data_IF_960525766721
#
_entry.id   IF_960525766721
#
_cell.length_a   1.000
_cell.length_b   1.000
_cell.length_c   1.000
_cell.angle_alpha   90.00
_cell.angle_beta   90.00
_cell.angle_gamma   90.00
#
_symmetry.space_group_name_H-M   'P 1'
#
loop_
_entity.id
_entity.type
_entity.pdbx_description
1 polymer ?
#
# COMPACT_ATOMS: atom_id res chain seq x y z
N UNK A 1 81.86 -40.61 18.37
CA UNK A 1 82.51 -42.07 18.49
C UNK A 1 81.35 -43.39 18.37
N UNK A 2 82.45 -44.57 17.76
CA UNK A 2 81.79 -44.50 16.10
C UNK A 2 81.01 -45.84 15.96
N UNK A 3 80.71 -46.12 14.34
CA UNK A 3 80.92 -45.72 13.01
C UNK A 3 80.14 -45.69 12.41
N UNK A 4 79.58 -45.16 11.15
CA UNK A 4 80.91 -45.23 9.78
C UNK A 4 80.66 -46.48 8.66
N UNK A 5 80.19 -46.27 7.95
CA UNK A 5 80.48 -46.89 6.63
C UNK A 5 79.09 -46.15 5.29
N UNK A 6 79.80 -45.57 4.48
CA UNK A 6 81.02 -45.77 3.09
C UNK A 6 80.30 -47.30 2.54
N UNK A 7 80.33 -47.43 1.09
CA UNK A 7 80.02 -46.85 0.06
C UNK A 7 79.70 -47.57 -0.85
N UNK A 8 79.52 -47.12 -2.27
CA UNK A 8 80.14 -45.85 -3.27
C UNK A 8 78.76 -45.86 -4.21
N UNK A 9 79.02 -45.21 -5.68
CA UNK A 9 78.70 -45.19 -7.20
C UNK A 9 77.94 -46.23 -7.89
N UNK A 10 77.40 -46.14 -8.80
CA UNK A 10 77.04 -45.00 -9.65
C UNK A 10 76.45 -45.09 -10.80
N UNK A 11 76.69 -44.42 -11.62
CA UNK A 11 76.09 -43.83 -13.48
C UNK A 11 74.73 -43.79 -13.87
N UNK A 12 74.48 -42.32 -14.07
CA UNK A 12 73.54 -41.73 -14.80
C UNK A 12 74.07 -42.25 -16.54
N UNK A 13 73.35 -42.34 -17.70
CA UNK A 13 73.06 -41.40 -17.96
C UNK A 13 71.56 -41.50 -18.73
N UNK A 14 71.05 -40.67 -19.38
CA UNK A 14 69.68 -40.39 -20.12
C UNK A 14 69.41 -41.22 -21.24
N UNK A 15 68.50 -41.83 -21.34
CA UNK A 15 67.45 -41.52 -23.00
C UNK A 15 66.42 -41.63 -22.82
N UNK A 16 65.29 -40.86 -23.49
CA UNK A 16 63.95 -40.25 -23.49
C UNK A 16 63.27 -41.21 -24.39
N UNK A 17 61.51 -41.41 -23.57
CA UNK A 17 60.91 -42.41 -23.46
C UNK A 17 59.49 -41.35 -23.60
N UNK A 18 58.70 -41.22 -24.55
CA UNK A 18 57.67 -40.28 -24.08
C UNK A 18 56.34 -41.63 -23.87
N UNK A 19 55.63 -41.24 -22.76
CA UNK A 19 54.57 -41.50 -21.93
C UNK A 19 53.60 -40.56 -22.23
N UNK A 20 52.21 -40.77 -23.12
CA UNK A 20 50.74 -40.32 -23.02
C UNK A 20 50.43 -40.11 -21.69
N UNK A 21 50.68 -38.83 -21.34
CA UNK A 21 49.58 -38.35 -19.97
C UNK A 21 48.27 -38.42 -20.11
N UNK A 22 47.49 -39.36 -20.01
CA UNK A 22 45.70 -39.32 -20.14
C UNK A 22 45.06 -38.08 -18.88
N UNK A 23 45.16 -36.80 -19.53
CA UNK A 23 44.46 -35.88 -18.59
C UNK A 23 42.94 -36.01 -18.63
N UNK A 24 42.54 -36.76 -17.29
CA UNK A 24 41.53 -36.91 -16.79
C UNK A 24 40.63 -35.27 -16.64
N UNK A 25 39.87 -35.03 -17.39
CA UNK A 25 39.04 -33.76 -16.85
C UNK A 25 38.21 -33.66 -15.94
N UNK A 26 38.51 -33.61 -14.73
CA UNK A 26 37.86 -33.47 -13.53
C UNK A 26 37.12 -32.05 -13.62
N UNK A 27 35.74 -32.46 -13.88
CA UNK A 27 34.58 -31.17 -13.66
C UNK A 27 34.80 -30.90 -12.03
N UNK A 28 35.45 -29.50 -11.92
CA UNK A 28 35.05 -29.22 -10.56
C UNK A 28 33.79 -28.95 -10.27
N UNK A 29 33.03 -29.59 -9.06
CA UNK A 29 31.72 -29.17 -8.60
C UNK A 29 31.86 -27.46 -7.76
N UNK A 30 31.15 -26.75 -8.43
CA UNK A 30 30.75 -25.23 -7.86
C UNK A 30 30.45 -25.42 -6.90
N UNK A 31 30.72 -24.58 -5.83
CA UNK A 31 30.59 -24.28 -4.05
C UNK A 31 28.74 -24.16 -4.08
N UNK A 32 28.21 -25.17 -3.43
CA UNK A 32 26.49 -24.75 -3.25
C UNK A 32 25.90 -23.47 -2.87
N UNK A 33 26.91 -22.39 -1.79
CA UNK A 33 26.59 -21.78 -0.95
C UNK A 33 26.83 -20.54 -2.06
N UNK A 34 28.25 -20.77 -2.44
CA UNK A 34 28.25 -19.46 -4.55
C UNK A 34 27.12 -19.77 -4.84
N UNK A 35 26.83 -20.74 -5.05
CA UNK A 35 25.34 -20.65 -6.65
C UNK A 35 24.16 -20.25 -5.74
N UNK A 36 23.33 -20.15 -4.43
CA UNK A 36 23.06 -19.33 -3.59
C UNK A 36 22.88 -18.22 -3.25
N UNK A 37 23.71 -17.72 -2.88
CA UNK A 37 24.34 -16.41 -3.01
C UNK A 37 23.97 -15.55 -4.54
N UNK A 38 24.51 -16.41 -5.39
CA UNK A 38 24.28 -15.58 -6.78
C UNK A 38 22.81 -15.61 -7.58
N UNK A 39 22.14 -16.47 -6.76
CA UNK A 39 20.42 -16.50 -7.39
C UNK A 39 19.76 -15.51 -6.23
N UNK A 40 20.32 -15.46 -4.96
CA UNK A 40 19.62 -13.84 -4.04
C UNK A 40 19.85 -12.70 -5.07
N UNK A 41 21.15 -12.82 -5.39
CA UNK A 41 22.11 -11.21 -6.01
C UNK A 41 21.15 -11.73 -7.37
N UNK A 42 20.62 -12.17 -8.28
CA UNK A 42 19.69 -12.33 -9.59
C UNK A 42 18.62 -11.68 -8.70
N UNK A 43 18.28 -11.63 -7.63
CA UNK A 43 16.74 -11.27 -7.12
C UNK A 43 16.95 -10.02 -6.99
N UNK A 44 17.97 -9.66 -6.15
CA UNK A 44 18.48 -7.98 -5.96
C UNK A 44 18.68 -7.24 -7.54
N UNK A 45 19.18 -7.75 -8.29
CA UNK A 45 19.07 -7.21 -9.75
C UNK A 45 18.11 -6.92 -10.27
N UNK A 46 16.81 -7.29 -10.16
CA UNK A 46 15.65 -7.74 -10.64
C UNK A 46 14.66 -7.13 -10.22
N UNK A 47 14.61 -6.77 -8.89
CA UNK A 47 13.87 -5.38 -7.96
C UNK A 47 13.08 -4.67 -8.55
N UNK A 48 13.70 -4.22 -9.35
CA UNK A 48 13.09 -2.84 -10.44
C UNK A 48 12.44 -3.58 -11.72
N UNK A 49 12.43 -4.15 -12.02
CA UNK A 49 11.43 -5.39 -12.91
C UNK A 49 12.41 -5.82 -14.59
N UNK A 50 12.17 -6.15 -15.27
CA UNK A 50 12.98 -6.49 -16.63
C UNK A 50 13.83 -5.38 -17.17
N UNK A 51 13.07 -4.39 -17.12
CA UNK A 51 13.01 -2.76 -17.81
C UNK A 51 14.52 -1.98 -16.93
N UNK A 52 14.81 -2.99 -15.71
CA UNK A 52 15.08 -2.23 -14.54
C UNK A 52 16.86 -1.80 -15.27
N UNK A 53 17.71 -1.08 -13.96
CA UNK A 53 18.76 -0.58 -14.09
C UNK A 53 19.59 -2.18 -13.58
N UNK A 54 19.39 -2.72 -13.05
CA UNK A 54 20.06 -4.53 -11.97
C UNK A 54 20.01 -5.09 -13.63
N UNK A 55 19.27 -5.24 -14.51
CA UNK A 55 18.87 -6.04 -15.66
C UNK A 55 20.29 -6.72 -16.25
N UNK A 56 21.02 -5.90 -16.31
CA UNK A 56 22.43 -6.30 -16.96
C UNK A 56 22.96 -6.46 -16.08
N UNK A 57 23.33 -6.73 -15.09
CA UNK A 57 24.05 -7.03 -13.46
C UNK A 57 23.28 -9.03 -13.53
N UNK A 58 21.96 -8.76 -13.09
CA UNK A 58 21.05 -9.96 -13.13
C UNK A 58 21.74 -10.65 -14.51
N UNK A 59 21.71 -10.62 -16.11
CA UNK A 59 22.17 -11.21 -17.63
C UNK A 59 23.29 -11.32 -16.75
N UNK A 60 24.36 -10.94 -16.69
CA UNK A 60 25.71 -11.04 -16.32
C UNK A 60 25.98 -12.47 -15.38
N UNK A 61 24.98 -12.20 -14.04
CA UNK A 61 25.34 -13.59 -13.18
C UNK A 61 24.34 -15.03 -14.36
N UNK A 62 22.99 -14.55 -14.21
CA UNK A 62 22.70 -15.66 -15.06
C UNK A 62 23.66 -16.39 -16.10
N UNK A 63 24.07 -15.95 -16.62
CA UNK A 63 25.20 -16.09 -17.93
C UNK A 63 26.38 -17.11 -17.09
N UNK A 64 26.49 -16.60 -16.03
CA UNK A 64 27.69 -17.13 -15.31
C UNK A 64 27.33 -18.70 -14.62
N UNK A 65 25.99 -18.35 -13.94
CA UNK A 65 25.56 -19.22 -13.23
C UNK A 65 25.13 -20.56 -14.10
N UNK A 66 24.57 -20.44 -15.85
CA UNK A 66 24.57 -21.55 -16.89
C UNK A 66 25.28 -21.58 -17.33
N UNK A 67 27.17 -20.93 -17.89
CA UNK A 67 27.58 -21.30 -17.97
C UNK A 67 27.40 -20.91 -19.38
N UNK A 68 26.69 -20.45 -19.89
CA UNK A 68 25.97 -19.70 -21.64
C UNK A 68 27.36 -18.57 -21.98
N UNK A 69 27.28 -18.96 -23.27
CA UNK A 69 28.19 -18.31 -24.40
C UNK A 69 27.40 -16.65 -24.14
N UNK A 70 26.09 -16.38 -24.18
CA UNK A 70 25.33 -15.07 -24.22
C UNK A 70 23.92 -15.62 -23.36
N UNK A 71 23.77 -14.54 -22.99
CA UNK A 71 22.07 -14.56 -22.09
C UNK A 71 21.63 -12.92 -22.18
N UNK A 72 20.21 -13.04 -23.05
CA UNK A 72 19.63 -12.03 -23.35
C UNK A 72 18.25 -12.01 -22.36
N UNK A 73 18.00 -10.67 -21.68
CA UNK A 73 16.82 -10.81 -21.09
C UNK A 73 16.14 -9.36 -21.52
N UNK A 74 14.87 -9.87 -21.85
CA UNK A 74 13.63 -8.60 -22.75
C UNK A 74 12.93 -8.58 -22.05
N UNK A 75 12.25 -7.61 -22.38
CA UNK A 75 11.01 -6.59 -21.66
C UNK A 75 9.77 -7.02 -22.65
N UNK A 76 8.68 -6.66 -21.76
CA UNK A 76 7.45 -6.62 -23.08
C UNK A 76 7.64 -5.20 -24.27
N UNK A 77 8.55 -4.27 -23.71
CA UNK A 77 8.84 -3.26 -24.85
C UNK A 77 9.95 -3.84 -26.05
N UNK A 78 10.33 -4.99 -26.07
CA UNK A 78 11.17 -5.34 -27.20
C UNK A 78 12.60 -5.32 -26.62
N UNK A 79 12.83 -4.57 -25.78
CA UNK A 79 14.56 -4.07 -25.40
C UNK A 79 15.05 -5.29 -24.91
N UNK A 80 15.78 -5.92 -25.90
CA UNK A 80 17.05 -6.84 -24.85
C UNK A 80 18.17 -6.24 -24.76
N UNK A 81 18.47 -6.78 -23.14
CA UNK A 81 19.80 -6.57 -22.25
C UNK A 81 20.25 -7.76 -22.59
N UNK A 82 21.38 -7.45 -23.17
CA UNK A 82 22.51 -8.76 -23.27
C UNK A 82 23.90 -8.64 -22.36
N UNK A 83 24.68 -10.14 -21.99
CA UNK A 83 25.54 -10.03 -21.53
C UNK A 83 25.85 -11.67 -22.17
N UNK A 84 27.16 -11.51 -23.21
CA UNK A 84 28.44 -12.06 -23.89
C UNK A 84 28.04 -12.00 -25.16
N UNK A 85 28.73 -12.70 -25.68
CA UNK A 85 29.03 -12.64 -27.62
C UNK A 85 27.44 -13.73 -28.14
N UNK A 86 27.00 -12.80 -28.32
CA UNK A 86 25.44 -13.58 -29.01
C UNK A 86 26.19 -14.42 -30.47
N UNK A 87 26.29 -15.96 -30.58
CA UNK A 87 26.42 -16.41 -31.72
C UNK A 87 26.63 -15.70 -33.14
N UNK A 88 27.53 -15.52 -33.96
CA UNK A 88 27.01 -15.22 -35.41
C UNK A 88 26.35 -16.03 -36.20
N UNK A 89 25.29 -15.17 -36.92
CA UNK A 89 24.19 -15.64 -37.67
C UNK A 89 23.33 -16.49 -37.25
N UNK A 90 22.93 -15.82 -35.86
CA UNK A 90 21.72 -16.37 -35.14
C UNK A 90 20.64 -15.49 -35.39
N UNK A 91 19.48 -16.49 -35.53
CA UNK A 91 18.33 -14.60 -35.74
C UNK A 91 17.41 -15.20 -34.35
N UNK A 92 17.54 -14.73 -33.52
CA UNK A 92 17.28 -14.79 -32.16
C UNK A 92 16.40 -13.49 -32.21
N UNK A 93 15.73 -12.65 -33.09
CA UNK A 93 14.79 -12.21 -32.80
C UNK A 93 13.81 -12.98 -33.38
N UNK A 94 13.56 -13.33 -34.60
CA UNK A 94 12.54 -14.19 -34.82
C UNK A 94 12.35 -15.63 -33.59
N UNK A 95 12.98 -15.56 -33.16
CA UNK A 95 12.81 -16.84 -31.96
C UNK A 95 12.57 -16.25 -30.50
N UNK A 96 12.85 -14.48 -30.23
CA UNK A 96 12.13 -14.01 -29.49
C UNK A 96 10.33 -13.68 -30.21
N UNK A 97 10.22 -13.64 -31.32
CA UNK A 97 9.06 -13.22 -31.99
C UNK A 97 8.65 -14.64 -31.79
N UNK A 98 8.30 -15.56 -32.06
CA UNK A 98 8.50 -17.28 -31.37
C UNK A 98 8.07 -17.42 -30.38
N UNK A 99 8.61 -16.82 -29.42
CA UNK A 99 8.51 -16.88 -27.87
C UNK A 99 7.11 -15.78 -27.31
N UNK A 100 7.49 -15.14 -28.00
CA UNK A 100 6.58 -14.23 -27.57
C UNK A 100 4.96 -14.48 -28.11
N UNK A 101 4.28 -14.42 -29.46
CA UNK A 101 3.04 -15.41 -29.72
C UNK A 101 2.99 -16.40 -29.17
N UNK A 102 3.62 -17.25 -29.17
CA UNK A 102 3.16 -18.52 -28.66
C UNK A 102 3.01 -18.82 -27.19
N UNK A 103 3.65 -17.54 -26.28
CA UNK A 103 4.00 -17.71 -25.25
C UNK A 103 4.65 -19.71 -24.49
N UNK A 104 5.18 -20.34 -25.43
CA UNK A 104 5.81 -21.68 -25.41
C UNK A 104 7.35 -21.28 -25.36
N UNK A 105 8.41 -22.20 -24.87
CA UNK A 105 9.72 -22.50 -24.82
C UNK A 105 10.13 -22.49 -26.68
N UNK A 106 10.44 -21.51 -27.09
CA UNK A 106 11.06 -21.59 -28.54
C UNK A 106 12.74 -22.01 -28.93
N UNK A 107 12.77 -23.08 -29.52
CA UNK A 107 14.31 -23.42 -29.95
C UNK A 107 14.81 -24.68 -29.37
N UNK A 108 16.32 -25.01 -29.55
CA UNK A 108 17.21 -25.71 -28.79
C UNK A 108 18.28 -25.33 -28.91
N UNK A 109 19.47 -26.16 -28.30
CA UNK A 109 20.66 -25.43 -28.06
C UNK A 109 21.78 -25.40 -29.70
N UNK A 110 21.98 -24.27 -30.20
CA UNK A 110 22.92 -23.61 -29.25
C UNK A 110 21.56 -22.25 -29.00
N UNK A 111 20.85 -22.10 -29.35
CA UNK A 111 19.78 -20.70 -28.52
C UNK A 111 18.49 -21.41 -28.53
N UNK A 112 18.20 -20.98 -26.96
CA UNK A 112 16.75 -21.24 -26.52
C UNK A 112 16.16 -20.15 -25.65
N UNK A 113 14.78 -19.77 -26.49
CA UNK A 113 13.80 -18.67 -25.61
C UNK A 113 13.26 -19.38 -24.31
N UNK A 114 12.82 -18.51 -23.40
CA UNK A 114 11.70 -19.39 -22.36
C UNK A 114 11.00 -17.74 -22.02
N UNK A 115 9.68 -17.96 -22.30
CA UNK A 115 9.10 -16.93 -21.38
C UNK A 115 9.28 -16.76 -20.33
N UNK A 116 9.08 -15.63 -19.73
CA UNK A 116 8.73 -15.30 -18.14
C UNK A 116 7.34 -14.72 -17.53
N UNK A 117 6.86 -16.16 -17.36
CA UNK A 117 5.39 -15.86 -16.67
C UNK A 117 5.47 -15.19 -14.78
N UNK A 118 4.71 -14.34 -14.89
CA UNK A 118 4.55 -13.71 -13.66
C UNK A 118 2.95 -13.51 -13.48
N UNK A 119 2.49 -14.31 -12.08
CA UNK A 119 1.30 -14.71 -12.16
C UNK A 119 0.48 -14.46 -13.36
N UNK A 120 0.65 -15.53 -13.62
CA UNK A 120 0.14 -16.16 -15.45
C UNK A 120 0.11 -15.01 -16.40
N UNK A 121 0.79 -13.62 -16.39
CA UNK A 121 0.68 -12.47 -17.17
C UNK A 121 2.42 -12.48 -17.59
N UNK A 122 2.41 -12.83 -19.06
CA UNK A 122 3.94 -13.04 -19.60
C UNK A 122 4.44 -11.38 -19.34
N UNK A 123 5.48 -11.50 -18.41
CA UNK A 123 6.88 -10.29 -18.13
C UNK A 123 7.66 -9.80 -18.85
N UNK A 124 8.33 -11.13 -19.90
CA UNK A 124 9.57 -10.93 -20.66
C UNK A 124 9.95 -12.13 -21.27
N UNK A 125 11.10 -12.42 -21.62
CA UNK A 125 11.67 -13.74 -22.45
C UNK A 125 13.07 -13.77 -21.93
N UNK A 126 13.45 -14.44 -21.75
CA UNK A 126 14.55 -15.40 -21.22
C UNK A 126 15.50 -15.71 -22.48
N UNK A 127 16.51 -15.19 -23.42
CA UNK A 127 17.14 -15.86 -24.22
C UNK A 127 18.35 -16.54 -23.44
N UNK A 128 18.34 -17.75 -23.97
CA UNK A 128 20.32 -18.52 -23.53
C UNK A 128 20.86 -19.04 -24.86
N UNK A 129 21.96 -18.29 -25.36
CA UNK A 129 22.49 -18.56 -26.38
C UNK A 129 24.00 -19.47 -25.43
N UNK A 130 24.07 -20.84 -26.32
CA UNK A 130 25.26 -22.02 -25.80
C UNK A 130 24.22 -22.90 -25.74
N UNK A 131 25.15 -24.49 -25.04
CA UNK A 131 25.48 -25.66 -24.97
C UNK A 131 24.44 -26.15 -23.92
N UNK A 132 23.61 -25.44 -22.71
CA UNK A 132 23.57 -25.57 -21.71
C UNK A 132 22.50 -26.58 -21.57
N UNK A 133 22.29 -27.35 -20.63
CA UNK A 133 21.09 -27.90 -20.33
C UNK A 133 19.64 -27.73 -20.36
N UNK A 134 18.92 -27.57 -21.00
CA UNK A 134 17.31 -27.47 -20.44
C UNK A 134 16.82 -27.27 -19.52
N UNK A 135 17.37 -28.05 -18.44
CA UNK A 135 16.63 -28.30 -16.76
C UNK A 135 17.43 -26.76 -15.73
N UNK A 136 18.40 -26.98 -16.11
CA UNK A 136 19.09 -25.41 -15.79
C UNK A 136 18.53 -24.01 -16.30
N UNK A 137 18.40 -24.21 -17.86
CA UNK A 137 17.62 -23.36 -18.12
C UNK A 137 16.48 -22.46 -17.65
N UNK A 138 15.41 -23.61 -17.32
CA UNK A 138 13.93 -23.87 -16.44
C UNK A 138 14.22 -23.22 -15.33
N UNK A 139 15.48 -23.70 -14.15
CA UNK A 139 15.47 -23.97 -13.18
C UNK A 139 15.59 -22.14 -12.77
N UNK A 140 16.73 -21.21 -13.91
CA UNK A 140 16.73 -20.01 -13.85
C UNK A 140 15.77 -19.20 -14.24
N UNK A 141 14.91 -19.43 -15.10
CA UNK A 141 14.02 -18.95 -15.61
C UNK A 141 12.97 -19.07 -14.46
N UNK A 142 12.67 -19.92 -13.61
CA UNK A 142 11.63 -20.42 -12.61
C UNK A 142 12.32 -19.17 -11.44
N UNK A 143 13.82 -19.28 -11.12
CA UNK A 143 14.05 -18.15 -10.47
C UNK A 143 14.08 -16.76 -10.41
N UNK A 144 14.46 -16.57 -11.76
CA UNK A 144 13.78 -15.09 -12.04
C UNK A 144 12.48 -14.65 -12.04
N UNK A 145 11.26 -15.74 -12.61
CA UNK A 145 9.59 -15.51 -11.98
C UNK A 145 9.23 -15.11 -10.96
N UNK A 146 9.86 -15.97 -9.50
CA UNK A 146 10.00 -16.05 -8.21
C UNK A 146 10.51 -14.16 -7.62
N UNK A 147 11.16 -14.24 -8.39
CA UNK A 147 12.04 -12.84 -7.96
C UNK A 147 11.05 -11.58 -8.35
N UNK A 148 11.14 -11.56 -10.05
CA UNK A 148 9.36 -10.63 -10.42
C UNK A 148 8.24 -10.78 -9.54
N UNK A 149 7.87 -11.58 -9.28
CA UNK A 149 6.43 -11.99 -8.00
C UNK A 149 7.28 -11.55 -7.07
N UNK A 150 8.20 -11.24 -6.59
CA UNK A 150 8.00 -10.63 -5.35
C UNK A 150 8.34 -9.58 -4.58
N UNK A 151 8.98 -8.63 -5.85
CA UNK A 151 9.27 -7.74 -6.13
C UNK A 151 8.21 -6.46 -6.36
N UNK A 152 7.50 -7.19 -7.10
CA UNK A 152 5.76 -6.93 -7.33
C UNK A 152 4.85 -6.85 -6.54
N UNK A 153 5.16 -8.11 -5.48
CA UNK A 153 4.47 -7.87 -4.16
C UNK A 153 4.86 -7.24 -3.13
N UNK A 154 6.30 -6.57 -2.53
CA UNK A 154 7.19 -5.86 -2.24
C UNK A 154 6.33 -4.11 -2.56
N UNK A 155 6.57 -3.85 -3.86
CA UNK A 155 5.88 -2.59 -3.79
C UNK A 155 4.77 -2.44 -4.20
N UNK A 156 3.52 -3.44 -3.89
CA UNK A 156 2.47 -3.42 -3.94
C UNK A 156 2.11 -3.27 -2.56
N UNK A 157 2.75 -3.82 -1.50
CA UNK A 157 2.98 -3.87 -0.23
C UNK A 157 2.69 -2.22 0.54
N UNK A 158 4.28 -1.97 -0.14
CA UNK A 158 4.50 -0.34 0.23
C UNK A 158 3.39 0.60 -0.19
N UNK A 159 2.83 0.54 -1.64
CA UNK A 159 1.78 1.36 -2.01
C UNK A 159 0.35 1.02 -1.52
N UNK A 160 0.43 0.01 -0.62
CA UNK A 160 -0.75 -0.22 0.00
C UNK A 160 -0.63 0.70 1.59
N UNK A 161 0.13 0.21 2.41
CA UNK A 161 1.09 1.43 3.39
C UNK A 161 0.94 2.46 3.23
N UNK A 162 1.52 3.03 2.01
CA UNK A 162 1.25 4.61 1.89
C UNK A 162 0.49 4.85 2.00
N UNK A 163 -0.93 4.29 1.49
CA UNK A 163 -1.93 4.77 0.88
C UNK A 163 -2.69 4.81 2.43
N UNK A 164 -2.40 3.87 3.44
CA UNK A 164 -3.12 3.84 4.81
C UNK A 164 -1.94 4.82 5.49
N UNK A 165 -1.20 4.85 5.16
CA UNK A 165 -0.38 6.23 6.33
C UNK A 165 -0.86 7.98 5.57
N UNK A 166 -1.30 7.69 4.39
CA UNK A 166 -2.05 9.08 3.75
C UNK A 166 -3.42 8.83 3.87
N UNK A 167 -4.15 7.76 4.57
CA UNK A 167 -5.73 7.95 5.06
C UNK A 167 -5.15 8.14 6.69
N UNK A 168 -4.64 7.65 7.19
CA UNK A 168 -4.54 7.97 8.63
C UNK A 168 -4.12 9.79 9.17
N UNK A 169 -3.11 10.02 8.12
CA UNK A 169 -3.03 11.39 7.97
C UNK A 169 -3.88 12.23 7.61
N UNK A 170 -5.14 11.71 7.41
CA UNK A 170 -6.58 12.44 6.26
C UNK A 170 -6.86 12.85 7.91
N UNK A 171 -7.22 12.08 8.87
CA UNK A 171 -7.91 12.10 9.83
C UNK A 171 -7.79 12.55 11.12
N UNK A 172 -7.09 13.36 10.87
CA UNK A 172 -6.84 14.89 11.67
C UNK A 172 -6.79 16.02 10.83
N UNK A 173 -7.43 17.01 10.70
CA UNK A 173 -7.04 18.19 10.80
C UNK A 173 -6.07 18.73 11.12
N UNK A 174 -5.34 19.19 10.66
CA UNK A 174 -3.99 19.71 11.04
C UNK A 174 -4.11 21.70 11.51
N UNK A 175 -5.24 22.22 10.37
CA UNK A 175 -5.62 23.34 11.03
C UNK A 175 -6.50 23.54 12.49
N UNK A 176 -7.21 21.99 12.77
CA UNK A 176 -8.21 22.86 14.07
C UNK A 176 -7.44 22.06 14.96
N UNK A 177 -5.79 21.10 15.23
CA UNK A 177 -5.37 21.28 16.03
C UNK A 177 -4.74 22.54 16.46
N UNK A 178 -3.81 23.41 15.31
CA UNK A 178 -3.45 24.66 15.52
C UNK A 178 -4.20 25.85 16.09
N UNK A 179 -5.56 25.31 15.92
CA UNK A 179 -6.54 26.47 16.10
C UNK A 179 -6.46 26.73 17.68
N UNK A 180 -7.04 25.20 17.97
CA UNK A 180 -7.60 24.79 19.44
C UNK A 180 -5.95 25.22 20.54
N UNK A 181 -5.61 24.45 19.98
CA UNK A 181 -3.75 25.02 20.42
C UNK A 181 -3.71 26.42 20.65
N UNK A 182 -3.87 26.99 19.83
CA UNK A 182 -3.79 28.18 19.93
C UNK A 182 -4.67 29.37 20.68
N UNK A 183 -5.83 29.40 21.08
CA UNK A 183 -7.10 29.71 21.33
C UNK A 183 -6.77 28.55 23.25
N UNK A 184 -6.40 27.62 23.51
CA UNK A 184 -5.86 27.13 24.94
C UNK A 184 -5.05 28.54 25.38
N UNK A 185 -3.63 28.48 24.30
CA UNK A 185 -2.44 29.12 24.80
C UNK A 185 -3.04 30.70 25.28
N UNK A 186 -4.03 31.42 24.53
CA UNK A 186 -4.33 32.51 24.69
C UNK A 186 -5.09 32.33 26.02
N UNK A 187 -5.57 31.55 26.45
CA UNK A 187 -6.52 31.73 28.09
C UNK A 187 -5.64 31.51 28.95
N UNK A 188 -4.78 30.52 28.80
CA UNK A 188 -3.37 30.67 29.71
C UNK A 188 -3.72 31.61 31.16
N UNK A 189 -3.72 32.66 30.59
CA UNK A 189 -3.32 33.92 31.38
C UNK A 189 -4.99 34.65 31.72
N UNK A 190 -6.18 34.82 31.22
CA UNK A 190 -7.01 35.50 31.44
C UNK A 190 -7.95 34.67 31.60
N UNK A 191 -8.29 33.67 31.49
CA UNK A 191 -9.04 32.14 31.80
C UNK A 191 -8.26 30.81 32.10
N UNK A 192 -7.61 30.86 33.42
CA UNK A 192 -6.70 29.63 33.82
C UNK A 192 -7.82 28.25 33.59
N UNK A 193 -8.95 28.22 33.98
CA UNK A 193 -9.93 27.20 34.23
C UNK A 193 -10.50 27.24 33.21
N UNK A 194 -11.12 27.65 32.08
CA UNK A 194 -11.49 27.55 30.67
C UNK A 194 -10.40 27.21 29.94
N UNK A 195 -8.92 27.18 29.56
CA UNK A 195 -7.52 26.72 29.77
C UNK A 195 -7.90 25.50 29.61
N UNK A 196 -7.27 25.22 31.02
CA UNK A 196 -7.52 23.32 31.52
C UNK A 196 -8.61 23.01 30.97
N UNK A 197 -9.81 23.40 31.34
CA UNK A 197 -11.00 22.27 30.29
C UNK A 197 -11.21 22.04 28.55
N UNK A 198 -10.36 22.97 28.34
CA UNK A 198 -10.01 23.13 26.57
C UNK A 198 -8.93 22.34 26.63
N UNK A 199 -7.96 22.09 27.30
CA UNK A 199 -6.54 21.11 27.57
C UNK A 199 -7.44 19.82 27.65
N UNK A 200 -8.40 19.48 28.22
CA UNK A 200 -8.89 18.21 28.58
C UNK A 200 -9.39 17.78 27.62
N UNK A 201 -10.35 18.59 27.04
CA UNK A 201 -11.86 18.14 26.30
C UNK A 201 -10.74 18.00 24.65
N UNK A 202 -9.38 18.76 24.75
CA UNK A 202 -8.31 18.89 23.05
C UNK A 202 -7.76 17.14 23.60
N UNK A 203 -7.42 16.87 24.69
CA UNK A 203 -6.86 15.26 25.11
C UNK A 203 -8.00 14.34 24.67
N UNK A 204 -8.86 14.60 25.13
CA UNK A 204 -9.79 13.68 25.01
C UNK A 204 -10.74 13.42 23.21
N UNK A 205 -10.46 14.60 22.93
CA UNK A 205 -11.02 14.35 21.72
C UNK A 205 -9.55 13.66 20.59
N UNK A 206 -8.51 14.22 20.57
CA UNK A 206 -7.30 13.07 20.39
C UNK A 206 -7.21 11.69 20.88
N UNK A 207 -7.46 11.50 22.12
CA UNK A 207 -7.86 10.07 22.39
C UNK A 207 -8.90 9.52 21.37
N UNK A 208 -10.44 9.94 21.37
CA UNK A 208 -11.05 9.24 20.56
C UNK A 208 -10.37 8.91 19.30
N UNK A 209 -10.41 10.29 18.74
CA UNK A 209 -9.79 10.16 17.17
C UNK A 209 -8.54 9.02 16.69
N UNK A 210 -7.80 8.85 17.36
CA UNK A 210 -6.76 8.06 17.33
C UNK A 210 -6.61 6.96 17.77
N UNK A 211 -7.61 6.67 19.12
CA UNK A 211 -7.95 5.27 19.54
C UNK A 211 -8.16 4.50 18.59
N UNK A 212 -7.55 2.80 18.15
CA UNK A 212 -7.94 1.90 17.76
C UNK A 212 -9.24 1.00 18.48
N UNK A 213 -10.32 2.01 18.03
CA UNK A 213 -11.74 1.35 18.83
C UNK A 213 -11.50 0.57 18.13
N UNK A 214 -12.73 -0.67 18.73
CA UNK A 214 -13.72 -1.94 17.61
C UNK A 214 -14.51 -1.18 16.63
N UNK A 215 -14.84 -2.36 15.92
CA UNK A 215 -15.34 -2.04 14.69
C UNK A 215 -16.61 -1.02 14.91
N UNK A 216 -17.04 -1.06 16.18
CA UNK A 216 -18.37 -0.59 16.28
C UNK A 216 -18.20 0.16 17.94
N UNK A 217 -19.15 1.15 18.35
CA UNK A 217 -18.77 1.83 19.59
C UNK A 217 -20.71 1.97 19.37
N UNK A 218 -21.26 2.99 21.19
CA UNK A 218 -22.55 3.24 21.21
C UNK A 218 -22.69 4.67 20.40
N UNK A 219 -23.72 4.99 20.01
CA UNK A 219 -24.47 6.20 19.66
C UNK A 219 -23.96 7.29 20.97
N UNK A 220 -23.97 7.21 22.24
CA UNK A 220 -23.74 7.42 22.92
C UNK A 220 -22.46 7.83 23.46
N UNK A 221 -21.13 6.94 22.69
CA UNK A 221 -19.83 7.53 22.44
C UNK A 221 -19.90 8.59 21.37
N UNK A 222 -20.27 8.35 20.74
CA UNK A 222 -20.31 9.42 19.35
C UNK A 222 -20.81 10.51 19.68
N UNK A 223 -21.94 10.95 20.38
CA UNK A 223 -22.27 11.83 20.68
C UNK A 223 -21.22 12.60 21.53
N UNK A 224 -20.63 11.97 22.54
CA UNK A 224 -20.09 12.64 23.49
C UNK A 224 -18.48 12.93 22.76
N UNK A 225 -17.74 12.17 21.86
CA UNK A 225 -16.96 12.42 20.76
C UNK A 225 -17.28 14.11 20.18
N UNK A 226 -18.33 13.96 19.62
CA UNK A 226 -18.97 15.38 18.69
C UNK A 226 -19.07 16.62 20.09
N UNK A 227 -19.84 16.20 20.93
CA UNK A 227 -19.93 17.20 21.98
C UNK A 227 -18.80 18.14 22.36
N UNK A 228 -17.77 17.13 22.79
CA UNK A 228 -15.98 17.49 22.49
C UNK A 228 -15.52 18.38 22.03
N UNK A 229 -15.63 17.89 20.51
CA UNK A 229 -15.46 18.57 19.09
C UNK A 229 -15.94 19.82 19.19
N UNK A 230 -17.38 19.77 19.56
CA UNK A 230 -18.33 21.21 19.12
C UNK A 230 -18.00 22.32 20.40
N UNK A 231 -17.21 21.77 21.08
CA UNK A 231 -16.80 22.70 22.72
C UNK A 231 -15.82 23.34 22.28
N UNK A 232 -14.47 22.33 21.48
CA UNK A 232 -13.17 22.71 20.82
C UNK A 232 -13.75 24.14 19.98
N UNK A 233 -14.70 23.79 18.88
CA UNK A 233 -15.13 24.41 17.63
C UNK A 233 -15.64 25.94 18.49
N UNK A 234 -16.45 26.01 19.42
CA UNK A 234 -16.92 26.45 19.98
C UNK A 234 -16.12 27.50 20.41
N UNK A 235 -14.93 27.40 21.19
CA UNK A 235 -13.79 28.12 21.84
C UNK A 235 -12.97 29.23 20.14
N UNK A 236 -12.84 28.27 18.99
CA UNK A 236 -12.06 28.51 18.23
C UNK A 236 -13.31 30.09 17.61
N UNK A 237 -14.31 29.55 17.14
CA UNK A 237 -15.01 30.76 16.47
C UNK A 237 -15.87 31.33 17.27
N UNK A 238 -15.63 31.50 18.32
CA UNK A 238 -16.92 32.04 19.72
C UNK A 238 -18.17 32.14 19.02
N UNK A 239 -18.71 33.41 19.09
CA UNK A 239 -20.45 33.69 18.94
C UNK A 239 -20.35 33.46 17.25
N UNK A 240 -19.65 32.91 16.76
CA UNK A 240 -20.21 32.42 15.43
C UNK A 240 -20.10 31.00 15.03
N UNK A 241 -20.16 30.34 16.33
CA UNK A 241 -20.72 28.75 16.30
C UNK A 241 -21.66 29.03 17.19
N UNK A 242 -23.15 28.69 16.81
CA UNK A 242 -24.21 28.31 17.41
C UNK A 242 -23.97 26.46 17.17
N UNK A 243 -24.68 25.58 18.73
CA UNK A 243 -24.90 24.22 18.83
C UNK A 243 -26.12 24.32 19.11
N UNK A 244 -26.57 23.16 18.82
CA UNK A 244 -27.76 22.87 19.58
C UNK A 244 -27.12 20.74 19.38
N UNK A 245 -27.82 20.65 20.51
CA UNK A 245 -27.82 19.22 20.44
C UNK A 245 -28.75 18.77 21.21
N UNK A 246 -29.21 17.72 20.44
CA UNK A 246 -30.81 16.62 21.42
C UNK A 246 -31.05 15.38 20.66
N UNK A 247 -30.87 14.38 22.02
CA UNK A 247 -30.54 13.02 21.55
C UNK A 247 -31.64 12.56 22.16
N UNK A 248 -32.58 11.40 22.05
CA UNK A 248 -33.83 10.58 22.90
C UNK A 248 -32.61 9.95 23.54
N UNK A 249 -33.19 9.09 24.66
CA UNK A 249 -31.98 8.55 25.70
C UNK A 249 -32.93 7.35 25.14
N UNK A 250 -33.35 6.62 24.49
CA UNK A 250 -33.79 5.46 23.83
C UNK A 250 -32.63 5.09 22.54
N UNK A 251 -32.33 6.34 21.99
CA UNK A 251 -31.43 5.78 20.71
C UNK A 251 -29.84 5.71 21.64
N UNK A 252 -29.45 5.88 22.88
CA UNK A 252 -28.40 5.63 23.02
C UNK A 252 -27.58 5.01 23.25
N UNK A 253 -28.09 3.69 23.15
CA UNK A 253 -27.60 2.46 23.74
C UNK A 253 -27.52 1.36 22.36
N UNK A 254 -28.07 1.99 21.30
CA UNK A 254 -27.49 1.69 19.68
C UNK A 254 -26.43 1.32 19.60
N UNK A 255 -26.34 0.35 18.49
CA UNK A 255 -24.48 0.15 18.42
C UNK A 255 -24.49 0.38 17.15
N UNK A 256 -23.38 1.35 16.64
CA UNK A 256 -22.87 1.89 15.37
C UNK A 256 -21.50 1.75 14.88
N UNK A 257 -21.27 2.06 13.72
CA UNK A 257 -19.68 1.59 13.09
C UNK A 257 -18.95 3.17 13.64
N UNK A 258 -17.93 2.75 14.52
CA UNK A 258 -16.77 3.71 15.04
C UNK A 258 -16.58 4.80 13.75
N UNK A 259 -16.92 6.26 13.90
CA UNK A 259 -16.36 7.48 13.10
C UNK A 259 -17.75 7.80 12.61
N UNK A 260 -18.97 7.79 12.35
CA UNK A 260 -19.92 7.81 11.80
C UNK A 260 -20.34 9.42 11.94
N UNK A 261 -21.17 9.97 13.05
CA UNK A 261 -21.07 11.24 13.37
C UNK A 261 -20.04 12.17 13.54
N UNK A 262 -18.60 11.98 13.63
CA UNK A 262 -17.88 13.32 13.81
C UNK A 262 -17.46 13.58 12.39
N UNK A 263 -17.12 12.69 11.50
CA UNK A 263 -16.98 13.67 10.13
C UNK A 263 -18.29 14.50 9.54
N UNK A 264 -19.43 14.44 10.27
CA UNK A 264 -20.55 14.49 9.49
C UNK A 264 -20.67 15.55 10.66
N UNK A 265 -19.98 16.30 11.54
CA UNK A 265 -20.26 17.51 12.15
C UNK A 265 -18.96 18.47 11.90
N UNK A 266 -17.99 17.24 11.21
CA UNK A 266 -16.61 18.44 11.27
C UNK A 266 -17.26 19.09 10.20
N UNK A 267 -17.61 18.17 9.07
CA UNK A 267 -18.24 18.74 7.59
C UNK A 267 -19.17 20.55 7.98
N UNK A 268 -20.35 19.75 8.94
CA UNK A 268 -21.10 21.36 8.95
C UNK A 268 -20.29 22.56 9.47
N UNK A 269 -18.92 22.25 10.28
CA UNK A 269 -18.81 23.05 10.98
C UNK A 269 -17.54 23.54 9.83
N UNK A 270 -16.52 23.18 9.58
CA UNK A 270 -15.63 23.82 8.55
C UNK A 270 -16.22 23.96 7.23
N UNK A 271 -17.02 23.37 6.51
CA UNK A 271 -17.35 23.60 5.23
C UNK A 271 -19.17 23.97 5.27
N UNK A 272 -19.72 24.19 6.40
CA UNK A 272 -20.99 24.72 6.20
C UNK A 272 -20.99 26.27 6.80
N UNK A 273 -20.18 26.04 8.27
CA UNK A 273 -20.18 27.53 9.73
C UNK A 273 -19.02 28.38 9.00
N UNK A 274 -17.91 27.49 9.04
CA UNK A 274 -16.47 28.36 9.05
C UNK A 274 -16.27 29.34 7.83
N UNK A 275 -16.68 29.44 6.32
CA UNK A 275 -16.77 29.93 5.75
C UNK A 275 -17.25 30.92 5.75
N UNK A 276 -19.13 31.05 6.62
CA UNK A 276 -19.64 31.86 6.60
C UNK A 276 -19.41 33.22 7.14
N UNK A 277 -19.38 34.32 6.94
CA UNK A 277 -18.79 35.52 7.78
C UNK A 277 -19.34 36.01 9.16
N UNK A 278 -20.97 36.12 9.10
CA UNK A 278 -21.65 36.21 9.97
C UNK A 278 -21.71 34.57 10.71
N UNK A 279 -21.20 33.73 10.86
CA UNK A 279 -21.62 32.51 11.23
C UNK A 279 -22.49 31.49 10.77
N UNK A 280 -22.97 30.84 11.76
CA UNK A 280 -23.75 29.79 11.78
C UNK A 280 -24.72 28.87 12.75
N UNK A 281 -25.35 28.03 12.29
CA UNK A 281 -26.27 27.03 13.94
C UNK A 281 -25.70 25.38 12.85
N UNK A 282 -24.55 24.73 14.05
CA UNK A 282 -24.87 23.42 14.03
C UNK A 282 -25.89 22.70 14.80
N UNK A 283 -27.07 22.03 13.99
CA UNK A 283 -27.89 21.17 15.02
C UNK A 283 -27.81 19.93 14.77
N UNK A 284 -27.88 19.13 15.75
CA UNK A 284 -27.25 17.50 16.13
C UNK A 284 -28.67 17.04 16.72
N UNK A 285 -29.23 16.04 16.29
CA UNK A 285 -30.52 15.15 16.55
C UNK A 285 -30.54 13.97 16.15
N UNK A 286 -30.73 12.80 17.55
CA UNK A 286 -30.90 11.60 17.16
C UNK A 286 -32.25 11.35 17.83
N UNK A 287 -33.00 10.34 17.26
CA UNK A 287 -34.55 9.81 17.90
C UNK A 287 -34.71 8.47 16.87
N UNK A 288 -35.57 8.25 17.91
CA UNK A 288 -36.29 6.76 17.24
C UNK A 288 -37.37 6.80 16.23
N UNK A 289 -37.08 6.33 15.21
CA UNK A 289 -38.60 6.26 14.02
C UNK A 289 -38.90 4.45 13.90
N UNK A 290 -39.76 4.25 14.19
CA UNK A 290 -40.07 2.39 14.78
C UNK A 290 -39.12 1.46 14.83
N UNK A 291 -38.48 1.00 13.52
CA UNK A 291 -37.47 0.12 14.40
C UNK A 291 -36.23 0.84 13.75
N UNK A 292 -35.89 2.21 13.23
CA UNK A 292 -34.63 2.90 13.14
C UNK A 292 -34.46 3.88 14.40
N UNK A 293 -33.15 3.69 13.86
CA UNK A 293 -32.19 4.89 15.24
C UNK A 293 -32.21 6.13 13.25
N UNK A 294 -32.69 6.94 13.72
CA UNK A 294 -31.89 8.39 12.82
C UNK A 294 -31.37 9.66 13.60
N UNK A 295 -29.96 10.13 13.00
CA UNK A 295 -29.84 10.67 13.54
C UNK A 295 -29.89 11.84 12.59
N UNK A 296 -29.66 13.58 12.80
CA UNK A 296 -29.42 14.65 11.90
C UNK A 296 -28.46 15.20 12.05
N UNK A 297 -27.77 15.90 11.28
CA UNK A 297 -26.86 16.63 11.39
C UNK A 297 -27.07 17.59 10.21
N UNK A 298 -27.32 18.90 11.07
CA UNK A 298 -27.64 19.99 9.61
C UNK A 298 -26.90 21.39 10.40
N UNK A 299 -26.26 22.06 9.39
CA UNK A 299 -26.09 23.16 9.26
C UNK A 299 -27.09 24.35 8.23
N UNK A 300 -26.91 25.55 9.15
CA UNK A 300 -27.53 26.57 8.29
C UNK A 300 -26.31 27.53 7.59
N UNK A 301 -25.60 26.64 6.92
CA UNK A 301 -23.99 27.34 6.34
C UNK A 301 -24.56 27.52 4.90
N UNK A 302 -23.49 27.79 4.42
CA UNK A 302 -23.02 27.87 2.83
C UNK A 302 -23.76 26.84 2.17
N UNK A 303 -23.96 25.70 2.49
CA UNK A 303 -24.26 24.39 1.88
C UNK A 303 -23.45 24.20 0.30
N UNK A 304 -23.91 23.10 -0.60
CA UNK A 304 -23.44 22.74 -1.52
C UNK A 304 -24.73 22.60 -2.75
N UNK A 305 -23.69 22.28 -4.08
CA UNK A 305 -24.91 21.93 -5.19
C UNK A 305 -25.11 20.65 -4.83
N UNK A 306 -26.86 20.19 -4.96
CA UNK A 306 -26.85 18.86 -5.36
C UNK A 306 -25.92 18.10 -5.76
N UNK A 307 -25.43 18.06 -6.93
CA UNK A 307 -24.88 17.37 -8.30
C UNK A 307 -23.07 17.24 -7.69
N UNK A 308 -22.59 17.91 -6.52
CA UNK A 308 -21.46 18.13 -5.78
C UNK A 308 -21.32 17.24 -4.81
N UNK A 309 -23.02 17.01 -3.96
CA UNK A 309 -23.09 16.14 -2.95
C UNK A 309 -23.24 14.72 -3.35
N UNK A 310 -23.63 14.47 -4.55
CA UNK A 310 -23.74 13.36 -5.49
C UNK A 310 -22.28 12.66 -5.75
N UNK A 311 -21.25 13.56 -6.56
CA UNK A 311 -20.09 13.34 -6.86
C UNK A 311 -19.34 13.18 -5.94
N UNK A 312 -19.74 13.33 -4.22
CA UNK A 312 -19.07 13.36 -3.16
C UNK A 312 -19.06 11.70 -2.51
N UNK A 313 -20.44 11.72 -2.70
CA UNK A 313 -20.90 10.03 -2.07
C UNK A 313 -20.61 8.99 -3.20
N UNK A 314 -20.17 9.36 -4.51
CA UNK A 314 -19.92 8.66 -5.56
C UNK A 314 -18.36 8.25 -5.53
N UNK A 315 -17.64 9.22 -4.43
CA UNK A 315 -16.37 8.84 -4.58
C UNK A 315 -15.48 9.58 -5.66
N UNK A 316 -16.28 10.88 -6.35
CA UNK A 316 -15.40 11.32 -6.97
C UNK A 316 -15.27 12.88 -7.14
N UNK A 317 -15.14 12.90 -5.48
CA UNK A 317 -15.02 14.62 -5.11
C UNK A 317 -13.94 14.85 -4.75
N UNK A 318 -13.68 16.07 -4.26
CA UNK A 318 -12.24 16.17 -3.67
C UNK A 318 -11.66 15.82 -2.47
N UNK A 319 -10.13 15.43 -2.72
CA UNK A 319 -9.71 14.28 -1.50
C UNK A 319 -10.02 14.93 -0.26
N UNK A 320 -10.40 16.43 0.49
CA UNK A 320 -10.62 16.79 1.39
C UNK A 320 -12.26 16.49 2.02
N UNK A 321 -13.26 16.15 0.94
CA UNK A 321 -14.48 15.32 0.84
C UNK A 321 -14.76 13.83 1.33
N UNK A 322 -13.39 13.02 1.63
CA UNK A 322 -13.49 11.63 1.84
C UNK A 322 -14.01 11.23 3.01
N UNK A 323 -14.36 12.11 3.95
CA UNK A 323 -15.20 11.54 5.25
C UNK A 323 -16.40 10.92 4.66
N UNK A 324 -17.28 12.19 4.43
CA UNK A 324 -19.04 11.37 3.88
C UNK A 324 -19.06 10.45 3.10
N UNK A 325 -17.91 10.26 1.78
CA UNK A 325 -18.14 8.84 0.94
C UNK A 325 -17.48 7.58 2.07
N UNK A 326 -16.68 7.98 3.03
CA UNK A 326 -16.52 7.16 3.75
C UNK A 326 -17.61 6.38 4.77
N UNK A 327 -18.37 7.12 5.40
CA UNK A 327 -19.22 7.11 5.93
C UNK A 327 -20.25 6.79 5.42
N UNK A 328 -20.87 6.94 4.29
CA UNK A 328 -21.99 6.52 3.36
C UNK A 328 -21.27 4.93 3.13
N UNK A 329 -20.25 4.46 2.58
CA UNK A 329 -19.83 2.96 2.36
C UNK A 329 -19.99 2.39 3.70
N UNK A 330 -19.45 2.61 4.69
CA UNK A 330 -19.57 1.70 6.27
C UNK A 330 -21.07 1.91 6.22
N UNK A 331 -21.61 2.44 6.71
CA UNK A 331 -23.32 2.27 6.93
C UNK A 331 -23.42 1.20 5.69
N UNK A 332 -23.50 1.23 4.55
CA UNK A 332 -23.73 0.21 3.88
C UNK A 332 -23.52 -1.03 3.47
N UNK A 333 -22.14 -1.08 4.28
CA UNK A 333 -21.14 -2.43 4.66
C UNK A 333 -22.09 -3.04 5.41
N UNK A 334 -22.00 -2.20 6.64
CA UNK A 334 -22.66 -2.96 8.09
C UNK A 334 -24.07 -3.52 7.75
N UNK A 335 -25.23 -2.39 7.46
CA UNK A 335 -26.65 -2.05 7.97
C UNK A 335 -27.26 -2.66 6.18
N UNK A 336 -26.70 -2.89 4.94
CA UNK A 336 -27.12 -3.05 3.75
C UNK A 336 -27.14 -1.51 2.90
N UNK A 337 -27.67 -1.98 1.30
CA UNK A 337 -27.34 -0.59 0.45
C UNK A 337 -28.67 -0.28 1.05
N UNK A 338 -29.74 -0.16 1.91
CA UNK A 338 -30.80 0.80 2.01
C UNK A 338 -30.52 1.58 3.14
N UNK A 339 -29.31 1.64 3.73
CA UNK A 339 -29.15 2.55 4.74
C UNK A 339 -27.85 3.38 4.61
N UNK A 340 -27.80 4.24 3.54
CA UNK A 340 -27.26 4.84 3.10
C UNK A 340 -26.93 6.64 3.62
N UNK A 341 -25.81 7.22 3.34
CA UNK A 341 -25.88 8.36 4.18
C UNK A 341 -26.61 9.19 3.23
N UNK A 342 -27.65 9.75 3.66
CA UNK A 342 -28.68 11.40 3.05
C UNK A 342 -27.88 12.66 2.87
N UNK A 343 -27.78 13.22 1.84
CA UNK A 343 -27.33 15.04 2.32
C UNK A 343 -27.95 15.65 1.28
N UNK A 344 -28.89 16.13 2.06
CA UNK A 344 -29.94 17.11 1.20
C UNK A 344 -29.11 18.55 1.67
N UNK A 345 -29.14 19.54 0.62
CA UNK A 345 -28.35 20.30 0.48
C UNK A 345 -28.56 21.56 -0.81
N UNK A 346 -28.54 22.82 -0.58
CA UNK A 346 -28.49 23.67 -1.78
C UNK A 346 -27.92 24.95 -1.40
N UNK A 347 -27.06 25.54 -2.41
CA UNK A 347 -26.29 26.96 -2.17
C UNK A 347 -27.27 27.56 -1.16
N UNK A 348 -26.28 28.36 -0.08
CA UNK A 348 -27.22 29.18 0.68
C UNK A 348 -28.20 28.95 1.67
N UNK A 349 -28.26 27.15 1.55
CA UNK A 349 -29.54 27.16 2.11
C UNK A 349 -28.84 26.30 3.70
N UNK A 350 -27.71 26.02 3.37
CA UNK A 350 -27.08 25.22 4.39
C UNK A 350 -27.04 22.97 4.24
N UNK A 351 -26.32 21.99 5.13
CA UNK A 351 -26.63 21.10 4.59
C UNK A 351 -27.33 20.16 5.74
N UNK A 352 -28.09 19.22 5.62
CA UNK A 352 -29.09 18.20 6.25
C UNK A 352 -28.10 16.86 6.14
N UNK A 353 -27.59 16.45 6.40
CA UNK A 353 -27.19 14.98 6.71
C UNK A 353 -27.54 13.97 7.66
N UNK A 354 -28.38 13.16 7.14
CA UNK A 354 -28.88 11.76 7.51
C UNK A 354 -28.67 10.82 7.77
N UNK A 355 -28.06 9.97 8.91
CA UNK A 355 -27.97 8.44 8.88
C UNK A 355 -29.17 7.97 9.75
N UNK A 356 -29.32 6.79 9.19
CA UNK A 356 -30.63 5.96 9.36
C UNK A 356 -29.66 4.47 9.59
N UNK A 357 -29.88 4.09 11.11
CA UNK A 357 -29.89 2.14 11.21
C UNK A 357 -31.05 1.87 12.01
N UNK A 358 -30.92 0.75 11.47
CA UNK A 358 -31.68 -0.50 12.25
C UNK A 358 -31.40 -0.32 14.32
N UNK A 359 -32.49 0.20 15.07
CA UNK A 359 -32.53 -0.13 16.27
C UNK A 359 -31.44 -1.14 16.92
N UNK A 360 -31.87 -2.55 15.79
CA UNK A 360 -30.90 -3.52 16.82
C UNK A 360 -30.08 -4.12 15.33
N UNK A 361 -29.18 -4.55 15.11
CA UNK A 361 -28.35 -5.37 13.84
C UNK A 361 -27.38 -6.50 14.79
N UNK A 362 -28.35 -7.89 14.29
CA UNK A 362 -27.07 -8.89 14.49
C UNK A 362 -25.88 -8.75 14.00
N UNK A 363 -24.82 -8.89 15.36
CA UNK A 363 -23.20 -8.93 14.75
C UNK A 363 -22.91 -7.38 15.19
N UNK A 364 -23.65 -6.72 15.09
CA UNK A 364 -23.53 -5.19 15.69
C UNK A 364 -22.82 -5.03 16.90
N UNK A 365 -22.24 -4.88 17.63
CA UNK A 365 -22.26 -4.55 19.16
C UNK A 365 -20.86 -3.68 19.83
N UNK A 366 -21.38 -3.09 20.80
CA UNK A 366 -19.63 -2.36 20.74
C UNK A 366 -18.53 -3.11 21.63
#
# INVERSE_FOLDING_TARGET
MPRSNEMSEGDAPSDGGARLGFRSSKTARRDPTAVLAMARRIGEDLADGLAGPGVRAAARRVRALLGADAVGVVDLAGTATWSGAVPRGTRWLALLDLALHTETRAGRPPLTAVPLHVHDELAGVLVVAGRTRSGAIREVADWMVAALERARLEASAEYAAQAELRALRAEISPHFVYNALTVIASLVHSDPDRSHELMLDFADYNRYSLASHGEYTTVAEEFHAIETYLALQRAVLGDRLRVQVRVAPEVLAVAIPYLVLQPLVENAVRHGVEPRPGGGLVQVSGEAQGSDCVITVEDDGVGMAPARAEAILAGKGPAESVGLANVDRRLRTVYGPWYGLVVETERDAGTRMVVRMPMFAPGVVP
#
